data_IF_683747562211
#
_entry.id   IF_683747562211
#
_cell.length_a   1.000
_cell.length_b   1.000
_cell.length_c   1.000
_cell.angle_alpha   90.00
_cell.angle_beta   90.00
_cell.angle_gamma   90.00
#
_symmetry.space_group_name_H-M   'P 1'
#
loop_
_entity.id
_entity.type
_entity.pdbx_description
1 polymer ?
#
# COMPACT_ATOMS: atom_id res chain seq x y z
N UNK A 1 24.21 2.78 -4.62
CA UNK A 1 22.86 2.74 -5.60
C UNK A 1 21.76 2.55 -4.41
N UNK A 2 21.00 3.17 -4.37
CA UNK A 2 20.14 3.21 -3.49
C UNK A 2 18.81 1.94 -4.02
N UNK A 3 18.23 1.66 -4.71
CA UNK A 3 17.79 0.78 -5.29
C UNK A 3 18.62 -0.42 -4.54
N UNK A 4 19.86 -0.81 -4.93
CA UNK A 4 20.42 -1.95 -4.64
C UNK A 4 21.12 -2.29 -2.83
N UNK A 5 20.98 -1.30 -2.68
CA UNK A 5 21.41 -1.32 -1.01
C UNK A 5 19.88 -1.47 -0.36
N UNK A 6 19.06 -0.84 -0.87
CA UNK A 6 17.45 -1.18 -0.01
C UNK A 6 17.15 -2.45 -0.67
N UNK A 7 17.49 -3.50 -1.84
CA UNK A 7 16.89 -4.82 -1.76
C UNK A 7 17.99 -5.78 -1.16
N UNK A 8 19.24 -5.26 -0.76
CA UNK A 8 20.14 -5.90 -0.09
C UNK A 8 19.73 -6.00 1.54
N UNK A 9 19.17 -4.72 2.17
CA UNK A 9 18.47 -4.95 3.31
C UNK A 9 17.23 -5.37 3.48
N UNK A 10 16.27 -5.63 2.67
CA UNK A 10 15.39 -6.22 2.69
C UNK A 10 15.74 -7.92 3.06
N UNK A 11 16.67 -8.41 1.71
CA UNK A 11 16.84 -9.91 1.84
C UNK A 11 17.69 -9.73 3.47
N UNK A 12 18.10 -9.06 3.67
CA UNK A 12 18.62 -9.34 5.34
C UNK A 12 17.58 -9.62 6.04
N UNK A 13 17.14 -8.85 6.31
CA UNK A 13 16.17 -8.40 7.40
C UNK A 13 14.98 -9.30 7.05
N UNK A 14 14.00 -9.73 6.23
CA UNK A 14 13.33 -10.72 5.89
C UNK A 14 14.13 -11.86 5.87
N UNK A 15 14.88 -12.29 4.91
CA UNK A 15 15.41 -13.65 4.85
C UNK A 15 14.92 -14.27 4.30
N UNK A 16 14.10 -15.64 4.35
CA UNK A 16 13.23 -16.36 3.49
C UNK A 16 12.07 -16.50 4.03
N UNK A 17 11.37 -15.56 4.84
CA UNK A 17 9.88 -15.46 5.47
C UNK A 17 9.23 -14.43 4.07
N UNK A 18 7.98 -15.15 4.65
CA UNK A 18 6.87 -14.24 3.66
C UNK A 18 6.28 -12.94 4.22
N UNK A 19 6.03 -11.91 3.19
CA UNK A 19 5.76 -10.62 3.10
C UNK A 19 4.65 -9.76 2.29
N UNK A 20 3.64 -9.35 3.40
CA UNK A 20 2.34 -8.81 2.85
C UNK A 20 2.38 -7.51 2.95
N UNK A 21 1.48 -6.97 1.37
CA UNK A 21 1.84 -5.17 0.96
C UNK A 21 0.37 -5.32 0.50
N UNK A 22 -0.70 -4.12 1.39
CA UNK A 22 -1.52 -3.46 0.67
C UNK A 22 -1.09 -2.80 -0.33
N UNK A 23 -1.89 -2.85 -1.58
CA UNK A 23 -1.70 -2.26 -2.97
C UNK A 23 -2.46 -1.32 -2.99
N UNK A 24 -2.45 -0.14 -3.40
CA UNK A 24 -3.70 0.56 -3.07
C UNK A 24 -3.71 1.61 -4.81
N UNK A 25 -2.73 1.45 -5.51
CA UNK A 25 -3.00 1.96 -6.63
C UNK A 25 -1.69 3.44 -6.62
N UNK A 26 -1.44 3.51 -5.66
CA UNK A 26 -0.62 4.81 -5.23
C UNK A 26 0.92 5.06 -5.21
N UNK A 27 1.50 6.11 -5.40
CA UNK A 27 3.14 6.03 -5.65
C UNK A 27 3.95 5.16 -4.72
N UNK A 28 3.49 5.21 -3.55
CA UNK A 28 4.60 4.76 -2.69
C UNK A 28 4.18 3.07 -2.43
N UNK A 29 2.74 2.66 -2.27
CA UNK A 29 2.77 1.10 -2.41
C UNK A 29 3.12 0.63 -3.70
N UNK A 30 2.95 1.19 -4.93
CA UNK A 30 3.20 0.59 -6.08
C UNK A 30 4.76 -0.05 -6.38
N UNK A 31 5.94 1.59 -5.76
CA UNK A 31 6.80 1.55 -5.54
C UNK A 31 8.06 0.53 -4.62
N UNK A 32 6.68 0.23 -3.34
CA UNK A 32 7.21 -0.87 -2.47
C UNK A 32 7.04 -2.16 -2.97
N UNK A 33 6.16 -2.25 -3.60
CA UNK A 33 5.62 -3.81 -5.01
C UNK A 33 6.75 -3.98 -5.64
N UNK A 34 7.29 -3.14 -6.55
CA UNK A 34 8.35 -3.21 -7.50
C UNK A 34 9.35 -3.64 -6.68
N UNK A 35 9.65 -2.69 -5.87
CA UNK A 35 11.34 -2.91 -5.09
C UNK A 35 11.36 -4.52 -4.51
N UNK A 36 10.28 -4.39 -3.77
CA UNK A 36 9.97 -5.92 -2.73
C UNK A 36 10.24 -7.25 -3.37
N UNK A 37 9.23 -7.02 -4.82
CA UNK A 37 9.14 -8.44 -5.39
C UNK A 37 10.89 -8.64 -6.31
N UNK A 38 11.40 -7.46 -6.67
CA UNK A 38 12.74 -7.37 -7.30
C UNK A 38 13.77 -7.91 -6.16
N UNK A 39 13.35 -7.67 -4.75
CA UNK A 39 14.61 -8.31 -3.54
C UNK A 39 14.36 -9.54 -3.25
N UNK A 40 12.86 -10.30 -3.10
CA UNK A 40 12.19 -11.50 -2.78
C UNK A 40 11.52 -12.67 -3.55
N UNK A 41 11.15 -11.81 -4.76
CA UNK A 41 10.43 -12.41 -5.49
C UNK A 41 9.02 -12.93 -5.16
N UNK A 42 8.56 -14.34 -4.98
CA UNK A 42 7.27 -14.92 -4.78
C UNK A 42 7.19 -15.18 -3.32
N UNK A 43 8.35 -14.39 -2.10
CA UNK A 43 7.95 -14.26 -0.68
C UNK A 43 6.67 -13.22 -0.72
N UNK A 44 6.52 -12.22 -1.78
CA UNK A 44 5.69 -11.37 -1.75
C UNK A 44 4.15 -11.46 -2.00
N UNK A 45 3.46 -11.34 -1.32
CA UNK A 45 1.95 -11.51 -1.78
C UNK A 45 1.37 -10.03 -1.38
N UNK A 46 0.80 -8.94 -2.71
CA UNK A 46 0.33 -8.23 -2.84
C UNK A 46 -1.53 -8.19 -2.80
N UNK A 47 -1.89 -7.23 -2.17
CA UNK A 47 -3.54 -7.39 -1.82
C UNK A 47 -4.13 -6.11 -2.19
N UNK A 48 -4.66 -5.76 -3.24
CA UNK A 48 -4.90 -4.57 -4.08
C UNK A 48 -6.58 -4.65 -4.42
N UNK A 49 -6.93 -3.22 -3.17
CA UNK A 49 -8.33 -3.49 -3.08
C UNK A 49 -8.89 -2.30 -4.05
N UNK A 50 -9.73 -2.74 -4.72
CA UNK A 50 -10.32 -2.37 -5.98
C UNK A 50 -11.57 -1.62 -4.88
N UNK A 51 -11.55 -0.28 -5.05
CA UNK A 51 -12.31 0.54 -3.92
C UNK A 51 -13.87 1.11 -5.27
N UNK A 52 -13.37 1.19 -6.68
CA UNK A 52 -14.26 1.51 -7.53
C UNK A 52 -14.02 3.31 -8.10
N UNK A 53 -13.40 3.74 -6.75
CA UNK A 53 -12.80 5.06 -7.03
C UNK A 53 -11.58 5.35 -7.77
N UNK A 54 -11.46 4.60 -8.36
CA UNK A 54 -10.22 5.02 -9.34
C UNK A 54 -10.69 5.33 -10.58
N UNK A 55 -9.94 6.05 -11.39
CA UNK A 55 -10.00 6.64 -12.16
C UNK A 55 -10.50 5.71 -13.87
N UNK A 56 -11.07 5.45 -14.56
CA UNK A 56 -11.33 5.07 -15.02
C UNK A 56 -10.02 3.58 -15.58
N UNK A 57 -10.26 2.65 -15.40
CA UNK A 57 -9.11 1.15 -15.82
C UNK A 57 -7.95 1.67 -15.08
N UNK A 58 -7.85 2.42 -14.19
CA UNK A 58 -6.30 2.51 -13.02
C UNK A 58 -6.22 1.07 -12.67
N UNK A 59 -7.76 -0.02 -12.17
CA UNK A 59 -7.57 -1.24 -11.49
C UNK A 59 -6.80 -2.07 -12.26
N UNK A 60 -7.22 -1.67 -13.57
CA UNK A 60 -6.70 -2.87 -14.64
C UNK A 60 -5.60 -2.68 -14.75
N UNK A 61 -4.77 -0.97 -15.07
CA UNK A 61 -3.57 -0.89 -15.23
C UNK A 61 -2.67 -1.56 -14.11
N UNK A 62 -3.39 -1.38 -12.41
CA UNK A 62 -2.25 -2.11 -11.71
C UNK A 62 -2.55 -3.49 -11.87
N UNK A 63 -3.09 -3.86 -12.18
CA UNK A 63 -2.86 -5.25 -11.94
C UNK A 63 -2.38 -6.17 -13.42
N UNK A 64 -2.36 -4.63 -14.14
CA UNK A 64 -1.19 -5.27 -16.02
C UNK A 64 -0.19 -5.56 -15.40
N UNK A 65 0.19 -4.12 -14.82
CA UNK A 65 1.87 -3.64 -14.46
C UNK A 65 2.52 -4.61 -13.65
N UNK A 66 1.53 -5.45 -12.36
CA UNK A 66 1.99 -6.12 -11.30
C UNK A 66 1.98 -7.75 -11.40
N UNK A 67 0.52 -7.84 -12.24
CA UNK A 67 0.07 -10.08 -11.91
C UNK A 67 0.95 -10.00 -13.24
N UNK A 68 0.29 -9.28 -14.30
CA UNK A 68 0.51 -9.62 -15.60
C UNK A 68 2.43 -9.76 -16.28
N UNK A 69 2.81 -8.40 -16.30
CA UNK A 69 3.97 -7.94 -16.88
C UNK A 69 5.07 -8.36 -15.56
N UNK A 70 5.02 -8.00 -14.37
CA UNK A 70 6.12 -7.88 -13.53
C UNK A 70 5.95 -9.25 -12.65
N UNK A 71 5.01 -10.47 -12.63
CA UNK A 71 4.37 -11.38 -11.88
C UNK A 71 4.85 -11.78 -10.57
N UNK A 72 4.27 -10.69 -9.98
CA UNK A 72 4.19 -10.29 -8.54
C UNK A 72 2.83 -10.77 -8.49
N UNK A 73 2.34 -12.03 -7.34
CA UNK A 73 1.46 -12.53 -7.09
C UNK A 73 0.42 -11.19 -5.95
N UNK A 74 -0.51 -10.90 -6.82
CA UNK A 74 -1.61 -10.01 -6.63
C UNK A 74 -2.65 -10.60 -6.30
N UNK A 75 -3.53 -10.34 -4.87
CA UNK A 75 -4.93 -10.81 -4.75
C UNK A 75 -5.93 -9.42 -5.21
N UNK A 76 -6.89 -9.27 -6.42
CA UNK A 76 -7.63 -8.14 -6.67
C UNK A 76 -8.90 -8.90 -5.29
N UNK A 77 -9.25 -7.40 -4.79
CA UNK A 77 -10.45 -7.86 -4.39
C UNK A 77 -11.20 -6.67 -4.69
N UNK A 78 -12.57 -6.94 -5.41
CA UNK A 78 -13.30 -5.93 -5.52
C UNK A 78 -14.56 -5.63 -4.85
N UNK A 79 -14.19 -4.11 -4.10
CA UNK A 79 -14.80 -3.71 -3.26
C UNK A 79 -15.57 -2.65 -3.36
N UNK A 80 -16.10 -2.39 -4.45
CA UNK A 80 -16.84 -0.61 -4.86
C UNK A 80 -17.46 -1.00 -4.27
N UNK A 81 -18.97 -2.37 -4.15
CA UNK A 81 -20.13 -2.12 -3.34
C UNK A 81 -19.78 -1.62 -1.52
N UNK A 82 -19.15 -2.46 -1.14
CA UNK A 82 -19.47 -2.21 0.11
C UNK A 82 -18.78 -0.75 0.82
N UNK A 83 -17.40 -0.17 -0.20
CA UNK A 83 -17.47 1.66 -0.29
C UNK A 83 -18.69 2.32 -0.51
N UNK A 84 -19.63 1.90 -1.24
CA UNK A 84 -20.41 3.21 -1.95
C UNK A 84 -21.29 2.88 -1.03
N UNK A 85 -21.88 1.56 -0.42
CA UNK A 85 -22.65 0.99 0.55
C UNK A 85 -22.74 1.90 1.94
N UNK A 86 -20.95 1.82 2.22
CA UNK A 86 -20.25 2.54 3.61
C UNK A 86 -20.63 4.48 3.31
N UNK A 87 -20.26 4.73 2.31
CA UNK A 87 -20.00 6.37 2.20
C UNK A 87 -21.69 6.89 2.08
N UNK A 88 -22.57 6.08 1.77
CA UNK A 88 -23.83 6.43 1.48
C UNK A 88 -24.73 7.64 2.12
N UNK A 89 -25.21 8.82 2.06
CA UNK A 89 -25.35 9.35 2.75
C UNK A 89 -24.31 10.57 3.33
N UNK A 90 -23.24 10.33 3.54
CA UNK A 90 -22.05 10.86 3.82
C UNK A 90 -21.66 12.33 2.95
N UNK A 91 -21.88 13.18 3.45
CA UNK A 91 -21.38 14.86 2.77
C UNK A 91 -20.65 15.17 3.00
N UNK A 92 -19.67 15.06 4.76
CA UNK A 92 -18.55 15.78 4.75
C UNK A 92 -17.42 15.17 4.39
N UNK A 93 -15.89 15.42 3.76
CA UNK A 93 -15.40 15.32 3.04
C UNK A 93 -14.34 14.41 4.34
N UNK A 94 -14.39 14.83 5.35
CA UNK A 94 -13.41 14.18 6.61
C UNK A 94 -13.68 12.61 7.01
N UNK A 95 -14.96 12.77 7.29
CA UNK A 95 -16.11 11.41 7.31
C UNK A 95 -15.97 10.58 6.19
N UNK A 96 -15.81 11.08 4.91
CA UNK A 96 -15.26 10.03 4.08
C UNK A 96 -13.93 10.04 3.75
N UNK A 97 -12.94 10.21 4.26
CA UNK A 97 -11.73 10.08 4.03
C UNK A 97 -11.55 8.99 5.10
N UNK A 98 -12.17 9.03 6.56
CA UNK A 98 -12.00 8.33 7.48
C UNK A 98 -12.66 6.95 7.13
N UNK A 99 -14.11 6.94 6.52
CA UNK A 99 -14.48 5.84 6.12
C UNK A 99 -13.81 4.89 5.29
N UNK A 100 -13.58 5.60 4.35
CA UNK A 100 -12.27 5.03 3.03
C UNK A 100 -11.33 4.19 3.26
N UNK A 101 -10.59 4.81 4.48
CA UNK A 101 -9.44 4.34 5.33
C UNK A 101 -9.26 3.09 6.06
N UNK A 102 -10.85 3.91 6.82
CA UNK A 102 -11.10 2.26 8.25
C UNK A 102 -11.73 0.99 6.44
N UNK A 103 -12.55 1.12 5.93
CA UNK A 103 -13.02 -0.24 5.01
C UNK A 103 -11.52 -0.52 4.38
N UNK A 104 -10.44 -0.05 3.60
CA UNK A 104 -9.91 -0.07 3.15
C UNK A 104 -9.27 -1.05 4.43
N UNK A 105 -8.60 -1.43 5.77
CA UNK A 105 -7.41 -1.38 6.51
C UNK A 105 -8.49 -2.81 7.15
N UNK A 106 -10.13 -2.86 7.01
CA UNK A 106 -10.74 -3.92 7.36
C UNK A 106 -10.63 -4.83 6.02
N UNK A 107 -10.73 -4.70 5.01
CA UNK A 107 -10.90 -4.92 3.37
C UNK A 107 -9.61 -6.08 3.57
N UNK A 108 -8.45 -5.58 4.08
CA UNK A 108 -7.00 -6.08 4.32
C UNK A 108 -6.79 -7.01 4.62
N UNK A 109 -6.93 -6.61 6.27
CA UNK A 109 -7.22 -7.84 7.37
C UNK A 109 -8.22 -8.70 7.17
N UNK A 110 -9.46 -8.55 6.72
CA UNK A 110 -9.42 -9.95 6.05
C UNK A 110 -8.82 -11.04 5.42
N UNK A 111 -8.25 -10.13 3.84
CA UNK A 111 -7.49 -10.98 3.23
C UNK A 111 -6.37 -11.45 3.99
N UNK A 112 -5.47 -10.55 4.36
CA UNK A 112 -4.43 -11.21 5.67
C UNK A 112 -4.82 -11.86 6.15
N UNK A 113 -5.51 -12.22 6.86
CA UNK A 113 -5.77 -12.84 7.87
C UNK A 113 -6.01 -14.55 7.50
N UNK A 114 -6.19 -14.78 5.90
CA UNK A 114 -6.23 -15.37 5.51
C UNK A 114 -4.63 -16.08 4.82
N UNK A 115 -3.81 -15.26 4.73
CA UNK A 115 -2.27 -15.61 4.83
C UNK A 115 -1.37 -15.81 5.76
N UNK A 116 -1.55 -17.17 6.32
CA UNK A 116 -1.49 -17.70 7.61
C UNK A 116 0.07 -17.65 7.77
N UNK A 117 0.49 -17.91 6.44
CA UNK A 117 2.23 -17.62 7.04
C UNK A 117 2.83 -16.83 6.50
N UNK A 118 2.24 -15.33 6.27
CA UNK A 118 3.01 -14.14 6.01
C UNK A 118 3.65 -14.13 7.80
N UNK A 119 4.74 -13.52 7.36
CA UNK A 119 5.72 -13.50 9.06
C UNK A 119 5.75 -11.29 8.70
N UNK A 120 5.69 -10.69 7.76
CA UNK A 120 6.50 -9.42 7.56
C UNK A 120 4.80 -8.40 7.15
N UNK A 121 4.39 -7.07 7.23
CA UNK A 121 3.53 -6.43 6.42
C UNK A 121 4.52 -5.18 6.01
N UNK A 122 4.09 -5.29 4.38
CA UNK A 122 5.37 -4.11 4.24
C UNK A 122 4.59 -2.72 4.12
N UNK A 123 4.87 -1.83 3.86
CA UNK A 123 4.95 -0.14 4.19
C UNK A 123 5.03 0.91 3.31
N UNK A 124 4.28 1.33 2.46
CA UNK A 124 4.97 2.76 1.80
C UNK A 124 5.16 4.01 2.46
N UNK A 125 5.40 4.07 4.00
CA UNK A 125 6.29 5.06 5.06
C UNK A 125 7.37 5.66 4.10
N UNK A 126 6.92 6.91 3.69
CA UNK A 126 8.57 8.07 3.48
C UNK A 126 8.26 8.88 4.44
N UNK A 127 9.78 9.35 4.17
CA UNK A 127 10.15 10.59 5.53
C UNK A 127 9.15 11.65 5.86
N UNK A 128 8.46 12.61 5.06
CA UNK A 128 8.15 13.25 5.51
C UNK A 128 6.87 12.79 6.38
N UNK A 129 5.87 11.58 6.16
CA UNK A 129 5.31 11.08 6.93
C UNK A 129 5.75 10.40 8.26
N UNK A 130 7.08 10.37 8.55
CA UNK A 130 7.77 9.95 10.12
C UNK A 130 7.60 11.39 10.62
N UNK A 131 8.01 11.99 10.10
CA UNK A 131 8.16 13.46 10.53
C UNK A 131 7.15 14.14 10.89
N UNK A 132 5.78 13.93 10.27
CA UNK A 132 4.59 14.38 10.57
C UNK A 132 3.92 13.46 11.45
N UNK A 133 4.54 12.30 11.69
CA UNK A 133 3.86 11.24 12.85
C UNK A 133 4.48 11.88 13.88
N UNK A 134 6.21 12.19 14.17
CA UNK A 134 6.93 12.37 15.25
C UNK A 134 6.12 13.90 15.93
N UNK A 135 5.71 14.66 15.05
CA UNK A 135 5.52 15.96 15.59
C UNK A 135 4.04 15.99 15.38
N UNK A 136 3.14 15.30 15.19
CA UNK A 136 1.90 14.96 15.57
C UNK A 136 0.64 14.65 16.85
N UNK A 137 0.09 15.07 17.99
CA UNK A 137 -1.06 14.41 18.75
C UNK A 137 -1.44 13.37 18.47
N UNK A 138 -1.32 13.12 16.84
CA UNK A 138 -2.36 11.58 16.91
C UNK A 138 -1.19 11.08 15.63
N UNK A 139 0.25 10.83 16.19
CA UNK A 139 1.27 10.08 15.82
C UNK A 139 0.90 8.72 16.34
N UNK A 140 0.27 8.11 18.01
CA UNK A 140 -0.26 6.98 18.25
C UNK A 140 -1.34 6.71 17.34
N UNK A 141 -1.92 7.36 16.98
CA UNK A 141 -3.13 6.70 16.48
C UNK A 141 -2.76 6.59 14.96
N UNK A 142 -1.73 6.96 14.14
CA UNK A 142 -1.23 6.92 12.85
C UNK A 142 -0.65 5.85 12.92
N UNK A 143 0.07 5.63 13.80
CA UNK A 143 0.65 4.04 14.59
C UNK A 143 -0.01 3.00 14.64
N UNK A 144 -0.95 2.91 15.06
CA UNK A 144 -2.13 1.95 15.32
C UNK A 144 -2.87 1.40 13.95
N UNK A 145 -2.97 2.84 13.51
CA UNK A 145 -3.28 2.18 11.39
C UNK A 145 -2.26 1.59 11.18
N UNK A 146 -1.05 2.46 11.27
CA UNK A 146 -0.45 1.48 10.24
C UNK A 146 0.50 0.58 10.68
N UNK A 147 0.68 -0.06 12.09
CA UNK A 147 1.25 -0.78 13.11
C UNK A 147 -0.36 -2.32 12.98
N UNK A 148 -1.07 -1.99 12.01
CA UNK A 148 -2.13 -3.29 12.05
C UNK A 148 -3.11 -3.56 13.18
N UNK A 149 -3.20 -2.82 13.93
CA UNK A 149 -4.32 -2.82 15.19
C UNK A 149 -5.38 -3.39 15.31
N UNK A 150 -5.93 -3.74 14.02
CA UNK A 150 -6.92 -5.02 13.56
C UNK A 150 -6.64 -5.98 12.64
N UNK A 151 -5.31 -6.39 12.44
CA UNK A 151 -4.93 -7.68 12.08
C UNK A 151 -4.89 -8.78 13.73
N UNK A 152 -5.42 -10.03 13.12
CA UNK A 152 -5.30 -10.89 14.01
C UNK A 152 -4.20 -11.06 14.66
N UNK A 153 -4.05 -10.86 16.50
CA UNK A 153 -3.13 -10.67 17.43
C UNK A 153 -2.46 -11.88 17.19
N UNK A 154 -2.63 -13.14 16.70
CA UNK A 154 -2.16 -14.48 16.24
C UNK A 154 -1.16 -13.91 15.42
N UNK A 155 -1.34 -13.18 14.08
CA UNK A 155 -0.51 -12.91 13.40
C UNK A 155 0.85 -12.58 13.09
N UNK A 156 0.99 -12.06 14.45
CA UNK A 156 2.39 -10.93 15.11
C UNK A 156 3.19 -10.52 13.95
N UNK A 157 2.39 -9.79 13.22
CA UNK A 157 3.58 -9.28 11.68
C UNK A 157 3.99 -7.98 12.50
N UNK A 158 5.94 -8.21 11.41
CA UNK A 158 6.67 -7.31 11.91
C UNK A 158 6.68 -6.08 10.69
N UNK A 159 7.00 -5.19 11.04
CA UNK A 159 7.09 -4.57 9.76
C UNK A 159 8.47 -4.46 8.67
N UNK A 160 8.26 -3.94 7.14
CA UNK A 160 8.97 -3.31 6.71
C UNK A 160 8.70 -2.10 6.06
N UNK A 161 9.68 -1.36 5.97
CA UNK A 161 9.58 -0.04 5.68
C UNK A 161 10.63 0.82 4.55
N UNK A 162 10.77 -0.10 3.38
CA UNK A 162 11.94 0.15 2.44
C UNK A 162 12.13 1.89 2.11
N UNK A 163 11.23 2.66 2.08
CA UNK A 163 11.01 3.89 1.42
C UNK A 163 10.72 5.33 3.00
N UNK A 164 11.22 4.22 3.63
CA UNK A 164 10.99 5.33 5.38
C UNK A 164 12.28 6.27 5.13
N UNK A 165 13.60 6.52 4.50
CA UNK A 165 14.42 7.91 4.52
C UNK A 165 14.28 8.13 3.49
N UNK A 166 13.48 8.03 2.58
CA UNK A 166 12.98 8.76 1.22
C UNK A 166 11.84 9.63 0.99
N UNK A 167 12.56 10.77 0.20
CA UNK A 167 12.04 11.66 0.17
C UNK A 167 11.13 11.52 -1.43
N UNK A 168 9.83 12.19 -1.52
CA UNK A 168 8.62 11.55 -2.92
C UNK A 168 9.55 11.47 -3.87
N UNK A 169 10.39 13.20 -4.15
CA UNK A 169 10.87 12.62 -5.55
C UNK A 169 12.45 11.20 -5.83
N UNK A 170 12.37 11.17 -4.80
CA UNK A 170 13.71 9.88 -4.87
C UNK A 170 12.39 8.59 -5.11
N UNK A 171 11.67 8.89 -4.42
CA UNK A 171 10.70 7.72 -4.45
C UNK A 171 10.33 7.15 -6.00
N UNK A 172 9.88 8.66 -6.27
CA UNK A 172 9.51 8.31 -8.02
C UNK A 172 10.45 8.38 -9.17
N UNK A 173 11.74 8.80 -8.69
CA UNK A 173 12.77 8.11 -9.84
C UNK A 173 13.19 6.49 -9.36
N UNK A 174 13.44 6.47 -8.18
CA UNK A 174 12.93 4.58 -8.30
C UNK A 174 12.00 4.19 -8.74
N UNK A 175 10.98 4.50 -9.16
CA UNK A 175 9.77 3.62 -9.29
C UNK A 175 10.24 3.35 -11.10
N UNK A 176 10.60 4.70 -11.58
CA UNK A 176 10.49 5.03 -12.97
C UNK A 176 12.38 4.03 -13.46
N UNK A 177 13.20 3.46 -12.56
CA UNK A 177 14.06 2.80 -12.21
C UNK A 177 14.01 1.51 -12.28
N UNK A 178 12.82 1.15 -11.60
CA UNK A 178 12.01 0.21 -11.21
C UNK A 178 11.58 -0.61 -12.24
N UNK A 179 11.12 -0.01 -13.30
CA UNK A 179 10.14 -0.31 -14.50
C UNK A 179 8.80 -0.14 -14.47
N UNK A 180 8.31 0.84 -13.44
CA UNK A 180 7.26 1.08 -13.38
C UNK A 180 6.36 2.09 -14.40
N UNK A 181 5.55 2.68 -14.95
CA UNK A 181 4.97 3.58 -16.09
C UNK A 181 5.56 4.61 -15.49
N UNK A 182 5.59 5.72 -16.62
CA UNK A 182 5.72 7.04 -15.69
C UNK A 182 4.64 7.59 -15.29
N UNK A 183 3.47 7.31 -16.28
CA UNK A 183 1.93 8.32 -15.63
C UNK A 183 1.82 7.72 -14.20
N UNK A 184 2.44 6.12 -13.43
CA UNK A 184 1.65 5.61 -12.30
C UNK A 184 2.30 6.23 -11.62
N UNK A 185 3.85 6.68 -11.91
CA UNK A 185 4.80 7.21 -10.96
C UNK A 185 4.48 8.64 -10.69
N UNK A 186 4.14 9.53 -11.75
CA UNK A 186 4.06 10.89 -11.77
C UNK A 186 2.20 10.87 -11.70
N UNK A 187 1.55 10.19 -11.44
CA UNK A 187 0.25 11.03 -10.71
C UNK A 187 -0.09 11.68 -9.65
N UNK A 188 -1.32 12.13 -9.81
CA UNK A 188 -1.44 13.09 -8.66
C UNK A 188 -1.65 11.96 -7.04
N UNK A 189 -1.56 12.46 -5.78
CA UNK A 189 -1.92 11.09 -5.06
C UNK A 189 -3.16 11.02 -5.19
N UNK A 190 -3.64 10.78 -5.84
CA UNK A 190 -4.51 9.87 -5.92
C UNK A 190 -4.22 8.11 -5.73
N UNK A 191 -5.08 6.88 -5.52
CA UNK A 191 -6.22 7.12 -5.26
C UNK A 191 -6.68 7.27 -3.67
N UNK A 192 -7.80 7.10 -3.41
CA UNK A 192 -7.75 6.25 -2.19
C UNK A 192 -8.44 7.89 -1.69
N UNK A 193 -8.59 8.42 -0.19
CA UNK A 193 -8.98 9.37 0.41
C UNK A 193 -9.57 10.63 -0.42
N UNK A 194 -8.28 11.47 -1.05
CA UNK A 194 -8.89 12.37 -2.01
C UNK A 194 -9.84 11.97 -2.99
N UNK A 195 -9.37 11.30 -3.61
CA UNK A 195 -10.28 10.64 -4.87
C UNK A 195 -11.71 10.39 -4.82
N UNK A 196 -11.65 9.75 -3.88
CA UNK A 196 -13.31 9.29 -3.19
C UNK A 196 -13.80 11.15 -2.68
N UNK A 197 -13.38 11.53 -2.62
CA UNK A 197 -13.89 12.97 -1.71
C UNK A 197 -14.81 13.82 -2.71
N UNK A 198 -13.65 14.01 -3.87
CA UNK A 198 -13.87 14.57 -5.19
C UNK A 198 -15.05 13.90 -5.62
N UNK A 199 -15.42 12.72 -5.69
CA UNK A 199 -16.20 11.93 -6.74
C UNK A 199 -17.62 11.82 -6.08
N UNK A 200 -17.45 12.03 -4.61
CA UNK A 200 -19.04 11.88 -4.07
C UNK A 200 -19.07 13.10 -3.15
#
# INVERSE_FOLDING_TARGET
NIIEDSINRVRELVGNEEVILGLSGGVDSSVVAALLHRAIGDQLTCVFVDNGLLRYREGDQVMAVFAENMGVKVIRVDAEQRFLDELAGVGDPEQKRKIIGRVFIEIFEEEAGKLTTANWLAQGTIYPDVIESAGSKNAHLIKSHHNVGGLPEDMHLKLVEPLRELFKDEVRKIGVELGLPADMVYRHPFPGPGLGVRIL
#
